data_IF_262933752861
#
_entry.id   IF_262933752861
#
_cell.length_a   1.000
_cell.length_b   1.000
_cell.length_c   1.000
_cell.angle_alpha   90.00
_cell.angle_beta   90.00
_cell.angle_gamma   90.00
#
_symmetry.space_group_name_H-M   'P 1'
#
loop_
_entity.id
_entity.type
_entity.pdbx_description
1 polymer ?
#
# COMPACT_ATOMS: atom_id res chain seq x y z
N UNK A 1 -2.98 -17.27 18.92
CA UNK A 1 -2.81 -16.71 17.30
C UNK A 1 -1.56 -16.58 16.78
N UNK A 2 -1.12 -17.17 15.43
CA UNK A 2 -0.20 -16.67 15.06
C UNK A 2 0.35 -15.22 14.66
N UNK A 3 0.79 -15.04 14.54
CA UNK A 3 1.33 -12.93 14.26
C UNK A 3 1.37 -12.70 12.60
N UNK A 4 0.51 -12.49 12.44
CA UNK A 4 0.57 -11.75 10.57
C UNK A 4 1.12 -10.24 10.27
N UNK A 5 1.79 -10.25 9.27
CA UNK A 5 2.45 -9.51 9.00
C UNK A 5 1.58 -8.83 7.27
N UNK A 6 0.66 -7.55 7.74
CA UNK A 6 0.37 -6.81 6.58
C UNK A 6 1.20 -5.51 6.03
N UNK A 7 1.55 -5.90 4.87
CA UNK A 7 2.83 -4.79 4.17
C UNK A 7 1.57 -4.66 3.21
N UNK A 8 1.76 -2.95 3.28
CA UNK A 8 0.37 -2.35 2.67
C UNK A 8 0.84 -1.31 1.93
N UNK A 9 0.29 -0.30 1.16
CA UNK A 9 0.44 0.85 0.33
C UNK A 9 -0.77 1.25 -0.19
N UNK A 10 -0.75 2.26 -0.34
CA UNK A 10 -2.23 2.72 -0.83
C UNK A 10 -1.86 3.87 -1.80
N UNK A 11 -2.98 4.25 -3.09
CA UNK A 11 -2.63 4.86 -4.06
C UNK A 11 -4.61 6.03 -3.74
N UNK A 12 -4.09 7.55 -4.13
CA UNK A 12 -5.17 8.59 -3.70
C UNK A 12 -5.42 9.56 -4.65
N UNK A 13 -6.73 10.39 -4.64
CA UNK A 13 -6.64 11.17 -5.47
C UNK A 13 -5.49 12.49 -5.42
N UNK A 14 -5.09 12.60 -4.26
CA UNK A 14 -3.76 13.95 -4.15
C UNK A 14 -3.47 13.72 -2.40
N UNK A 15 -2.34 14.60 -2.41
CA UNK A 15 -2.03 14.65 -0.83
C UNK A 15 -2.55 15.44 0.53
N UNK A 16 -3.31 15.98 -0.23
CA UNK A 16 -4.43 17.09 1.04
C UNK A 16 -5.23 16.98 1.74
N UNK A 17 -5.75 17.49 2.99
CA UNK A 17 -6.95 16.91 3.47
C UNK A 17 -8.11 16.27 3.23
N UNK A 18 -8.59 16.79 2.05
CA UNK A 18 -9.96 16.39 1.19
C UNK A 18 -9.81 15.25 0.15
N UNK A 19 -8.21 14.60 0.20
CA UNK A 19 -7.98 13.36 -1.23
C UNK A 19 -8.74 12.12 0.16
N UNK A 20 -8.39 10.94 -0.96
CA UNK A 20 -9.62 9.92 -0.68
C UNK A 20 -8.30 8.75 -1.34
N UNK A 21 -8.41 7.46 -0.76
CA UNK A 21 -8.22 6.41 -0.44
C UNK A 21 -8.65 5.69 -2.55
N UNK A 22 -8.07 5.91 -3.43
CA UNK A 22 -8.51 5.28 -4.81
C UNK A 22 -7.50 3.70 -4.97
N UNK A 23 -6.89 3.31 -4.18
CA UNK A 23 -6.37 1.80 -4.45
C UNK A 23 -5.95 1.58 -3.11
N UNK A 24 -6.16 0.18 -2.78
CA UNK A 24 -5.74 -0.70 -1.73
C UNK A 24 -5.00 -1.62 -1.81
N UNK A 25 -3.69 -1.55 -1.45
CA UNK A 25 -2.98 -3.16 -2.15
C UNK A 25 -2.54 -3.42 -0.49
N UNK A 26 -2.74 -4.84 -0.42
CA UNK A 26 -1.18 -5.48 0.43
C UNK A 26 -1.40 -6.91 0.51
N UNK A 27 -0.24 -7.14 1.13
CA UNK A 27 -0.26 -8.70 1.38
C UNK A 27 -0.07 -8.93 2.59
N UNK A 28 -0.81 -10.54 2.89
CA UNK A 28 -0.81 -10.99 4.11
C UNK A 28 0.23 -11.98 4.22
N UNK A 29 1.52 -11.94 4.90
CA UNK A 29 2.15 -13.23 6.09
C UNK A 29 1.95 -13.55 7.38
N UNK A 30 2.51 -14.28 7.88
CA UNK A 30 2.69 -15.53 9.00
C UNK A 30 1.39 -16.44 8.83
N UNK A 31 0.69 -16.52 8.09
CA UNK A 31 -0.46 -17.71 7.93
C UNK A 31 -0.17 -18.69 7.09
N UNK A 32 -1.04 -19.75 6.63
CA UNK A 32 -0.56 -20.93 5.79
C UNK A 32 -0.44 -20.50 4.73
N UNK A 33 -1.36 -19.66 4.66
CA UNK A 33 -1.16 -19.00 2.64
C UNK A 33 -0.35 -18.23 3.02
N UNK A 34 -0.38 -16.99 1.68
CA UNK A 34 0.15 -15.86 1.59
C UNK A 34 -1.10 -15.23 1.06
N UNK A 35 -1.72 -14.01 1.54
CA UNK A 35 -2.81 -13.19 0.95
C UNK A 35 -2.66 -12.14 0.06
N UNK A 36 -3.37 -12.50 -0.47
CA UNK A 36 -2.93 -11.16 -1.85
C UNK A 36 -4.18 -10.04 -2.19
N UNK A 37 -4.11 -8.83 -1.76
CA UNK A 37 -5.46 -7.44 -1.76
C UNK A 37 -4.81 -6.47 -2.86
N UNK A 38 -5.37 -6.40 -3.48
CA UNK A 38 -5.48 -4.99 -4.41
C UNK A 38 -7.05 -4.59 -5.36
N UNK A 39 -7.35 -3.89 -4.82
CA UNK A 39 -8.25 -3.20 -5.24
C UNK A 39 -8.74 -1.75 -5.77
N UNK A 40 -9.15 -1.20 -6.35
CA UNK A 40 -9.89 0.06 -6.82
C UNK A 40 -10.66 -0.06 -6.45
N UNK A 41 -10.44 1.78 -6.05
CA UNK A 41 -12.02 2.26 -4.83
C UNK A 41 -12.67 3.14 -5.54
N UNK A 42 -14.16 3.39 -5.66
CA UNK A 42 -14.56 5.06 -6.46
C UNK A 42 -14.57 5.86 -5.20
N UNK A 43 -13.91 7.34 -5.68
CA UNK A 43 -14.00 8.39 -4.44
C UNK A 43 -14.75 9.44 -5.33
N UNK A 44 -15.96 10.25 -4.50
CA UNK A 44 -16.29 11.51 -4.86
C UNK A 44 -15.26 12.89 -5.36
N UNK A 45 -13.83 12.21 -4.77
CA UNK A 45 -13.02 13.25 -4.98
C UNK A 45 -12.28 12.94 -6.55
N UNK A 46 -12.34 14.42 -6.84
CA UNK A 46 -11.21 14.39 -8.03
C UNK A 46 -9.92 13.81 -8.10
N UNK A 47 -9.22 12.85 -8.76
CA UNK A 47 -7.69 12.26 -8.78
C UNK A 47 -6.93 13.87 -9.44
N UNK A 48 -6.33 14.28 -8.92
CA UNK A 48 -5.18 15.13 -9.35
C UNK A 48 -4.60 14.85 -10.57
N UNK A 49 -4.40 16.01 -11.23
CA UNK A 49 -3.32 15.48 -12.31
C UNK A 49 -2.03 15.60 -11.79
N UNK A 50 -1.17 15.74 -10.75
CA UNK A 50 0.22 15.52 -10.08
C UNK A 50 -0.18 13.93 -9.21
N UNK A 51 -1.54 13.55 -9.11
CA UNK A 51 -1.53 12.26 -8.52
C UNK A 51 -1.52 11.46 -9.58
N UNK A 52 -2.55 11.63 -10.41
CA UNK A 52 -2.55 11.05 -12.09
C UNK A 52 -1.19 10.68 -12.68
N UNK A 53 -0.04 11.92 -12.74
CA UNK A 53 1.13 11.28 -13.61
C UNK A 53 1.76 10.60 -12.55
N UNK A 54 1.94 9.95 -10.89
CA UNK A 54 2.15 9.42 -10.30
C UNK A 54 2.11 7.74 -10.41
N UNK A 55 0.22 7.69 -10.49
CA UNK A 55 -0.08 6.64 -10.65
C UNK A 55 -0.63 6.30 -11.66
N UNK A 56 -0.92 6.80 -12.53
CA UNK A 56 -1.80 6.25 -13.77
C UNK A 56 -3.40 6.07 -13.28
N UNK A 57 -3.88 5.70 -12.38
CA UNK A 57 -5.31 5.56 -12.77
C UNK A 57 -5.95 6.81 -12.82
N UNK A 58 -7.04 6.71 -13.70
CA UNK A 58 -7.67 7.61 -14.40
C UNK A 58 -9.03 7.42 -13.57
N UNK A 59 -9.99 8.71 -14.28
CA UNK A 59 -11.71 8.45 -13.67
C UNK A 59 -12.22 7.31 -14.12
N UNK A 60 -12.01 7.44 -15.25
CA UNK A 60 -12.23 6.34 -16.01
C UNK A 60 -11.78 4.69 -15.15
N UNK A 61 -10.94 3.88 -14.87
CA UNK A 61 -10.83 2.72 -14.11
C UNK A 61 -11.76 2.98 -13.17
N UNK A 62 -11.99 3.88 -12.47
CA UNK A 62 -12.50 4.06 -11.21
C UNK A 62 -14.20 4.15 -11.48
N UNK A 63 -14.48 3.98 -12.81
CA UNK A 63 -15.83 4.10 -12.84
C UNK A 63 -16.82 2.43 -12.65
N UNK A 64 -17.41 2.74 -11.84
CA UNK A 64 -18.44 1.42 -11.64
C UNK A 64 -18.19 0.35 -10.06
N UNK A 65 -16.68 1.03 -9.87
CA UNK A 65 -16.19 0.34 -8.83
C UNK A 65 -16.63 0.67 -7.33
N UNK A 66 -16.69 -0.17 -6.30
CA UNK A 66 -17.46 -0.07 -4.91
C UNK A 66 -16.49 1.30 -4.12
N UNK A 67 -16.85 1.60 -3.10
CA UNK A 67 -16.18 2.67 -1.91
C UNK A 67 -14.94 1.85 -1.45
N UNK A 68 -14.05 2.19 -0.86
CA UNK A 68 -13.34 1.79 -0.30
C UNK A 68 -13.69 1.07 0.97
N UNK A 69 -14.82 1.52 2.07
CA UNK A 69 -15.50 1.06 2.91
C UNK A 69 -15.89 -0.56 2.20
N UNK A 70 -16.55 -0.81 0.66
CA UNK A 70 -17.37 -1.97 0.32
C UNK A 70 -16.32 -3.30 -0.35
N UNK A 71 -15.16 -3.26 -0.45
CA UNK A 71 -14.36 -3.44 -0.99
C UNK A 71 -14.03 -4.83 0.32
N UNK A 72 -13.99 -5.70 -0.44
CA UNK A 72 -13.10 -7.30 -0.04
C UNK A 72 -12.21 -6.68 0.79
N UNK A 73 -11.04 -6.01 0.06
CA UNK A 73 -9.89 -5.60 0.56
C UNK A 73 -10.02 -4.98 2.48
N UNK A 74 -11.11 -3.76 2.33
CA UNK A 74 -11.24 -2.82 3.48
C UNK A 74 -11.48 -3.90 4.25
N UNK A 75 -13.30 -5.03 3.99
CA UNK A 75 -13.51 -5.51 4.99
C UNK A 75 -12.02 -6.78 5.51
N UNK A 76 -11.55 -7.17 4.39
CA UNK A 76 -10.39 -8.14 5.50
C UNK A 76 -9.28 -7.58 6.16
N UNK A 77 -8.60 -6.27 5.82
CA UNK A 77 -8.04 -5.67 6.67
C UNK A 77 -8.80 -5.17 8.24
N UNK A 78 -10.07 -4.63 8.41
CA UNK A 78 -10.81 -4.85 9.65
C UNK A 78 -10.70 -5.84 10.58
N UNK A 79 -10.71 -7.25 9.71
CA UNK A 79 -10.43 -8.46 10.12
C UNK A 79 -8.92 -8.44 11.04
N UNK A 80 -8.10 -8.18 10.33
CA UNK A 80 -6.39 -8.48 10.73
C UNK A 80 -6.34 -6.68 11.85
N UNK A 81 -7.14 -6.41 11.90
CA UNK A 81 -7.07 -4.92 13.04
C UNK A 81 -7.08 -5.53 14.45
N UNK A 82 -5.64 -5.76 14.69
CA UNK A 82 -5.71 -6.48 16.13
C UNK A 82 -4.28 -6.34 16.86
N UNK A 83 -4.39 -6.12 17.75
CA UNK A 83 -2.72 -5.71 18.55
C UNK A 83 -2.08 -6.94 18.25
N UNK A 84 -1.86 -7.62 18.11
CA UNK A 84 -1.43 -9.36 17.57
C UNK A 84 -1.05 -8.95 16.71
N UNK A 85 -0.88 -8.31 15.56
CA UNK A 85 -0.64 -8.45 13.99
C UNK A 85 0.19 -6.93 13.89
N UNK A 86 1.17 -6.95 12.90
CA UNK A 86 1.90 -6.00 12.45
C UNK A 86 1.60 -5.92 10.97
N UNK A 87 1.37 -4.16 10.78
CA UNK A 87 1.24 -3.43 9.46
C UNK A 87 2.66 -2.79 9.59
N UNK A 88 3.14 -2.98 7.91
CA UNK A 88 4.53 -2.51 7.37
C UNK A 88 4.16 -1.44 5.77
N UNK A 89 4.36 -0.44 6.30
CA UNK A 89 3.96 0.81 4.96
C UNK A 89 5.49 1.59 5.22
N UNK A 90 5.63 1.82 3.63
CA UNK A 90 6.68 3.11 3.51
C UNK A 90 6.43 4.59 3.66
N UNK A 91 6.52 5.38 4.72
CA UNK A 91 6.12 6.46 4.97
C UNK A 91 4.79 6.36 5.76
N UNK A 92 4.33 5.36 6.49
CA UNK A 92 2.92 5.10 7.56
C UNK A 92 2.26 6.20 7.96
N UNK A 93 3.00 7.22 7.99
CA UNK A 93 1.65 8.71 9.15
C UNK A 93 0.99 8.73 7.55
N UNK A 94 1.35 8.54 6.25
CA UNK A 94 0.53 9.39 4.99
C UNK A 94 -0.42 8.12 4.54
N UNK A 95 -0.36 6.59 4.79
CA UNK A 95 -1.39 5.92 4.28
C UNK A 95 -2.32 5.58 5.54
N UNK A 96 -1.88 6.03 6.59
CA UNK A 96 -2.91 5.23 8.04
C UNK A 96 -3.43 6.69 7.96
N UNK A 97 -3.01 8.18 7.67
CA UNK A 97 -3.84 9.16 7.68
C UNK A 97 -5.15 8.52 6.70
N UNK A 98 -4.86 8.25 5.58
CA UNK A 98 -5.87 8.35 4.62
C UNK A 98 -6.52 7.09 4.63
N UNK A 99 -6.41 6.33 5.04
CA UNK A 99 -7.14 5.27 6.12
C UNK A 99 -8.00 5.25 6.81
N UNK A 100 -7.35 6.36 7.60
CA UNK A 100 -8.69 6.88 9.13
C UNK A 100 -9.48 7.50 7.99
N UNK A 101 -10.01 8.36 7.55
CA UNK A 101 -10.71 9.00 6.42
C UNK A 101 -11.83 8.03 5.95
N UNK A 102 -11.28 6.83 5.95
CA UNK A 102 -12.39 5.37 5.40
C UNK A 102 -12.58 4.69 6.28
N UNK A 103 -12.60 5.41 8.28
CA UNK A 103 -13.04 4.73 9.18
C UNK A 103 -12.25 3.48 9.94
N UNK A 104 -11.05 3.55 9.38
CA UNK A 104 -9.72 2.40 9.58
C UNK A 104 -8.90 3.28 10.85
N UNK A 105 -9.15 2.92 11.67
CA UNK A 105 -7.87 3.21 12.55
C UNK A 105 -6.81 1.61 12.98
N UNK A 106 -5.95 1.65 12.36
CA UNK A 106 -5.14 0.81 13.07
C UNK A 106 -4.87 0.46 14.31
N UNK A 107 -5.17 -0.77 15.11
CA UNK A 107 -4.47 -1.31 16.36
C UNK A 107 -3.23 -1.96 16.42
N UNK A 108 -2.43 -2.44 15.26
CA UNK A 108 -1.65 -3.03 15.12
C UNK A 108 -0.49 -2.63 15.38
N UNK A 109 1.00 -3.09 15.63
CA UNK A 109 1.96 -2.68 15.83
C UNK A 109 2.76 -2.28 14.21
N UNK A 110 2.69 -0.68 14.45
CA UNK A 110 3.48 0.05 13.22
C UNK A 110 4.61 -0.34 12.89
N UNK A 111 5.33 -0.65 11.32
CA UNK A 111 6.69 -0.84 11.07
C UNK A 111 6.55 0.01 10.09
N UNK A 112 6.76 1.33 10.14
CA UNK A 112 7.84 2.60 8.50
C UNK A 112 8.73 1.99 8.23
N UNK A 113 8.92 1.28 7.06
CA UNK A 113 9.97 1.06 6.73
C UNK A 113 11.31 2.68 5.87
N UNK A 114 10.24 3.58 5.34
CA UNK A 114 10.96 4.94 5.59
C UNK A 114 11.90 5.37 6.78
N UNK A 115 11.24 5.15 8.24
CA UNK A 115 11.84 5.31 9.24
C UNK A 115 12.82 4.64 9.47
N UNK A 116 12.39 3.35 9.24
CA UNK A 116 13.79 2.30 9.47
C UNK A 116 14.59 2.35 8.44
N UNK A 117 14.77 2.77 7.16
CA UNK A 117 15.81 3.02 5.93
C UNK A 117 17.05 4.62 6.43
N UNK A 118 15.84 5.70 6.99
CA UNK A 118 16.59 6.88 7.86
C UNK A 118 17.31 6.34 8.69
N UNK A 119 16.83 5.75 9.56
CA UNK A 119 17.82 5.35 10.62
C UNK A 119 19.04 4.40 10.37
N UNK A 120 18.76 3.40 9.49
CA UNK A 120 19.97 2.54 9.38
C UNK A 120 20.92 2.74 8.00
N UNK A 121 20.27 3.49 7.31
CA UNK A 121 21.02 4.40 6.50
C UNK A 121 21.23 5.54 6.32
N UNK A 122 21.57 6.36 7.27
CA UNK A 122 21.66 7.74 7.31
C UNK A 122 21.93 8.97 6.02
N UNK A 123 23.12 8.08 5.36
CA UNK A 123 23.87 8.57 4.33
C UNK A 123 23.39 8.41 2.95
N UNK A 124 22.44 8.02 2.54
CA UNK A 124 21.61 8.00 1.39
C UNK A 124 21.13 8.98 0.76
N UNK A 125 21.49 9.19 -0.03
CA UNK A 125 21.24 10.69 -0.97
C UNK A 125 19.35 11.21 -0.91
N UNK A 126 18.57 9.46 -1.20
CA UNK A 126 17.20 9.17 -0.78
C UNK A 126 16.88 8.19 -0.09
N UNK A 127 15.34 8.36 0.50
CA UNK A 127 15.00 7.28 1.51
C UNK A 127 13.07 6.87 0.77
N UNK A 128 13.11 7.37 -0.59
CA UNK A 128 12.19 6.51 -1.33
C UNK A 128 11.94 5.36 -2.19
N UNK A 129 11.09 4.72 -2.02
CA UNK A 129 10.92 3.15 -2.20
C UNK A 129 11.32 2.60 -3.67
N UNK A 130 11.44 3.93 -4.09
CA UNK A 130 11.89 3.57 -5.81
C UNK A 130 13.41 3.78 -5.59
N UNK A 131 13.69 4.76 -5.36
CA UNK A 131 15.19 4.97 -4.72
C UNK A 131 15.82 3.44 -4.82
N UNK A 132 15.62 2.77 -3.53
CA UNK A 132 15.94 1.29 -3.27
C UNK A 132 15.57 0.53 -4.20
N UNK A 133 14.34 0.21 -4.81
CA UNK A 133 14.11 -0.34 -5.87
C UNK A 133 15.36 -0.97 -6.71
N UNK A 134 15.72 0.22 -7.03
CA UNK A 134 17.10 0.49 -8.29
C UNK A 134 18.39 0.24 -7.17
N UNK A 135 18.77 0.97 -6.34
CA UNK A 135 19.99 0.79 -5.35
C UNK A 135 20.24 -0.32 -4.66
N UNK A 136 19.30 -1.05 -4.19
CA UNK A 136 19.52 -2.31 -3.66
C UNK A 136 19.09 -3.35 -4.73
N UNK A 137 19.33 -3.22 -6.53
CA UNK A 137 18.65 -3.99 -7.56
C UNK A 137 18.13 -5.04 -7.24
N UNK A 138 16.18 -4.79 -6.33
CA UNK A 138 15.58 -5.42 -5.79
C UNK A 138 14.46 -5.68 -7.30
N UNK A 139 14.80 -4.93 -8.42
CA UNK A 139 13.89 -4.75 -9.39
C UNK A 139 14.34 -6.80 -10.08
N UNK A 140 15.81 -6.88 -9.81
CA UNK A 140 15.81 -8.13 -10.50
C UNK A 140 15.22 -9.68 -9.74
N UNK A 141 14.76 -9.17 -8.71
CA UNK A 141 13.99 -10.71 -7.82
C UNK A 141 12.13 -10.46 -8.19
N UNK A 142 12.03 -9.31 -8.30
CA UNK A 142 10.48 -8.52 -8.19
C UNK A 142 9.41 -9.12 -8.98
N UNK A 143 10.20 -9.74 -10.66
CA UNK A 143 9.38 -10.48 -11.25
C UNK A 143 8.99 -12.01 -10.93
N UNK A 144 10.01 -12.26 -10.43
CA UNK A 144 9.72 -14.00 -9.82
C UNK A 144 8.84 -14.11 -8.68
N UNK A 145 9.01 -12.94 -7.68
CA UNK A 145 7.93 -13.05 -6.18
C UNK A 145 6.61 -12.52 -7.28
N UNK A 146 6.56 -11.76 -8.16
CA UNK A 146 5.32 -11.17 -8.63
C UNK A 146 4.95 -12.50 -9.21
N UNK A 147 5.02 -13.39 -10.09
CA UNK A 147 4.91 -14.56 -10.65
C UNK A 147 4.20 -15.50 -10.08
N UNK A 148 4.89 -15.64 -8.72
CA UNK A 148 4.68 -16.47 -7.70
C UNK A 148 3.11 -16.51 -7.00
N UNK A 149 3.09 -14.93 -6.98
CA UNK A 149 1.81 -14.48 -6.24
C UNK A 149 0.42 -14.12 -7.05
N UNK A 150 1.04 -14.05 -8.59
CA UNK A 150 0.28 -13.78 -9.69
C UNK A 150 0.17 -12.19 -9.59
N UNK A 151 0.63 -11.59 -9.03
CA UNK A 151 0.79 -9.93 -9.51
C UNK A 151 1.55 -9.50 -10.47
N UNK A 152 0.72 -8.79 -11.41
CA UNK A 152 1.68 -7.24 -12.60
C UNK A 152 2.66 -6.56 -11.87
N UNK A 153 4.01 -6.63 -12.00
CA UNK A 153 4.82 -5.46 -11.80
C UNK A 153 4.44 -4.01 -12.30
N UNK A 154 4.16 -3.03 -11.71
CA UNK A 154 4.01 -1.44 -11.93
C UNK A 154 4.45 -1.22 -10.85
N UNK A 155 5.65 0.23 -11.09
CA UNK A 155 5.60 1.20 -10.06
C UNK A 155 4.57 1.50 -10.08
N UNK A 156 4.26 2.69 -8.92
CA UNK A 156 3.45 3.39 -8.85
C UNK A 156 1.85 2.76 -8.19
N UNK A 157 1.98 1.45 -7.86
CA UNK A 157 0.36 0.57 -8.21
C UNK A 157 0.42 -0.09 -6.42
N UNK A 158 -0.24 0.30 -6.21
CA UNK A 158 -0.30 -0.48 -4.21
C UNK A 158 0.43 -1.37 -4.56
N UNK A 159 -0.34 -2.58 -5.36
CA UNK A 159 0.42 -3.56 -5.02
C UNK A 159 1.42 -4.37 -5.26
N UNK A 160 2.24 -3.23 -6.44
CA UNK A 160 3.32 -3.39 -7.09
C UNK A 160 4.63 -2.74 -6.28
N UNK A 161 4.35 -1.67 -5.42
CA UNK A 161 5.00 -1.34 -4.81
C UNK A 161 5.14 -2.11 -3.24
N UNK A 162 4.26 -2.77 -2.92
CA UNK A 162 3.90 -3.59 -1.73
C UNK A 162 5.35 -4.86 -1.47
N UNK A 163 4.73 -5.30 -2.90
CA UNK A 163 6.26 -6.45 -3.54
C UNK A 163 7.73 -6.04 -3.29
N UNK A 164 7.89 -5.10 -3.71
CA UNK A 164 9.77 -4.28 -3.17
C UNK A 164 9.55 -4.02 -1.53
N UNK A 165 8.40 -3.59 -0.76
CA UNK A 165 8.69 -4.14 0.93
C UNK A 165 8.92 -5.20 1.62
#
# INVERSE_FOLDING_TARGET
LAKQYIILDTETTGTGENDRVIQLGYIVLGAKEVEVHNELCASNIPISFGAMEVHGITPEMLAGKPTCQETTAYKRLLQLNTHDNYIIIHNAPFDLGMLEKEGFKTQMKVIDTLRVAKHVLPDEDAHRLQYFRYKMELYKEEQKEADALGIVVKAHDAIGDVLIL
#
